data_IF_568260857030
#
_entry.id   IF_568260857030
#
_cell.length_a   1.000
_cell.length_b   1.000
_cell.length_c   1.000
_cell.angle_alpha   90.00
_cell.angle_beta   90.00
_cell.angle_gamma   90.00
#
_symmetry.space_group_name_H-M   'P 1'
#
loop_
_entity.id
_entity.type
_entity.pdbx_description
1 polymer ?
#
# COMPACT_ATOMS: atom_id res chain seq x y z
N UNK A 1 8.03 11.09 2.94
CA UNK A 1 6.24 11.59 3.70
C UNK A 1 5.19 10.39 2.58
N UNK A 2 5.22 10.40 1.62
CA UNK A 2 4.61 9.80 0.26
C UNK A 2 3.91 8.34 1.07
N UNK A 3 5.56 7.59 0.80
CA UNK A 3 5.68 6.01 1.52
C UNK A 3 4.73 5.98 2.14
N UNK A 4 5.00 6.91 3.81
CA UNK A 4 4.24 6.80 4.63
C UNK A 4 3.09 7.09 4.56
N UNK A 5 2.59 7.68 4.03
CA UNK A 5 0.82 8.19 3.66
C UNK A 5 0.27 7.34 3.48
N UNK A 6 0.52 6.58 1.83
CA UNK A 6 0.42 5.39 1.34
C UNK A 6 -0.15 4.03 2.76
N UNK A 7 1.05 4.22 3.23
CA UNK A 7 1.09 2.44 4.03
C UNK A 7 0.11 3.02 5.07
N UNK A 8 -0.10 4.26 5.76
CA UNK A 8 -1.01 4.38 6.47
C UNK A 8 -2.94 4.49 6.35
N UNK A 9 -2.62 4.59 5.22
CA UNK A 9 -3.98 4.62 4.20
C UNK A 9 -4.63 3.32 3.67
N UNK A 10 -3.72 2.27 3.69
CA UNK A 10 -4.05 0.85 3.07
C UNK A 10 -4.21 0.10 4.53
N UNK A 11 -3.58 0.53 5.70
CA UNK A 11 -3.68 0.06 7.10
C UNK A 11 -5.32 0.54 7.77
N UNK A 12 -5.76 1.66 7.10
CA UNK A 12 -6.94 2.04 7.55
C UNK A 12 -8.21 1.26 6.68
N UNK A 13 -7.61 1.32 5.29
CA UNK A 13 -8.58 0.01 4.52
C UNK A 13 -9.36 1.32 3.65
N UNK A 14 -8.39 2.81 3.67
CA UNK A 14 -8.92 3.75 2.59
C UNK A 14 -8.43 3.65 1.25
N UNK A 15 -8.88 3.09 0.58
CA UNK A 15 -8.58 3.65 -0.90
C UNK A 15 -9.78 4.48 -1.81
N UNK A 16 -9.41 5.12 -2.87
CA UNK A 16 -10.10 5.55 -3.78
C UNK A 16 -10.41 7.03 -3.42
N UNK A 17 -9.35 7.65 -2.50
CA UNK A 17 -10.12 8.98 -2.56
C UNK A 17 -9.05 9.85 -2.38
N UNK A 18 -9.42 11.57 -2.21
CA UNK A 18 -9.07 12.86 -2.55
C UNK A 18 -8.52 13.83 -1.35
N UNK A 19 -7.23 13.84 -1.39
CA UNK A 19 -6.43 14.63 0.02
C UNK A 19 -7.19 16.42 -0.31
N UNK A 20 -6.68 17.27 1.01
CA UNK A 20 -7.44 18.37 0.73
C UNK A 20 -6.15 19.42 -0.43
N UNK A 21 -5.70 18.58 -0.47
CA UNK A 21 -4.79 19.69 -1.78
C UNK A 21 -4.65 18.90 -3.14
N UNK A 22 -5.97 18.07 -3.63
CA UNK A 22 -6.52 18.03 -4.63
C UNK A 22 -6.24 16.65 -5.25
N UNK A 23 -4.87 15.93 -4.66
CA UNK A 23 -4.24 14.61 -4.86
C UNK A 23 -5.29 13.87 -4.74
N UNK A 24 -5.55 12.47 -5.54
CA UNK A 24 -6.08 11.86 -5.93
C UNK A 24 -5.48 10.30 -5.71
N UNK A 25 -5.85 9.64 -5.01
CA UNK A 25 -5.04 8.37 -4.72
C UNK A 25 -6.39 7.19 -4.85
N UNK A 26 -5.95 6.65 -5.57
CA UNK A 26 -6.92 5.33 -6.52
C UNK A 26 -5.85 3.77 -6.21
N UNK A 27 -6.43 2.67 -5.97
CA UNK A 27 -6.46 1.65 -6.32
C UNK A 27 -4.89 1.13 -5.66
N UNK A 28 -5.26 1.48 -4.06
CA UNK A 28 -3.78 0.64 -3.04
C UNK A 28 -3.75 -0.68 -2.87
N UNK A 29 -2.92 -1.42 -3.38
CA UNK A 29 -2.78 -2.54 -3.12
C UNK A 29 -1.37 -3.04 -2.84
N UNK A 30 -1.02 -4.05 -1.71
CA UNK A 30 0.26 -4.99 -1.35
C UNK A 30 0.28 -5.79 -2.14
N UNK A 31 1.27 -5.91 -2.70
CA UNK A 31 2.18 -7.35 -2.91
C UNK A 31 2.90 -7.94 -2.19
N UNK A 32 2.81 -8.65 -1.36
CA UNK A 32 3.98 -9.18 -0.57
C UNK A 32 4.63 -9.81 -0.48
N UNK A 33 6.04 -9.79 -0.12
CA UNK A 33 7.47 -10.22 -0.62
C UNK A 33 7.46 -11.67 -0.14
N UNK A 34 8.03 -12.16 -0.96
CA UNK A 34 8.86 -14.20 -0.51
C UNK A 34 9.07 -14.60 0.83
N UNK A 35 8.98 -15.26 1.57
CA UNK A 35 9.85 -15.51 3.19
C UNK A 35 10.95 -16.35 2.59
N UNK A 36 12.04 -16.36 3.14
CA UNK A 36 12.38 -15.78 4.73
C UNK A 36 12.73 -14.35 5.21
N UNK A 37 12.79 -13.10 4.05
CA UNK A 37 12.66 -12.29 4.11
C UNK A 37 11.97 -11.49 4.22
N UNK A 38 10.57 -12.02 4.29
CA UNK A 38 8.97 -11.87 4.38
C UNK A 38 8.73 -10.69 5.62
N UNK A 39 9.46 -9.40 5.70
CA UNK A 39 9.33 -8.32 6.07
C UNK A 39 8.73 -6.99 5.47
N UNK A 40 9.18 -7.39 4.10
CA UNK A 40 9.12 -6.25 3.12
C UNK A 40 7.73 -6.74 2.17
N UNK A 41 7.28 -5.97 1.61
CA UNK A 41 5.83 -5.81 0.59
C UNK A 41 5.92 -4.52 -0.73
N UNK A 42 5.59 -4.79 -1.86
CA UNK A 42 5.14 -3.53 -2.78
C UNK A 42 3.97 -3.20 -2.76
N UNK A 43 4.28 -1.88 -1.90
CA UNK A 43 2.54 -1.15 -2.26
C UNK A 43 2.30 -0.24 -3.44
N UNK A 44 1.62 -1.11 -4.40
CA UNK A 44 1.18 -0.26 -5.50
C UNK A 44 -0.02 0.87 -4.86
N UNK A 45 -0.06 1.96 -5.70
CA UNK A 45 -0.76 2.78 -6.28
C UNK A 45 -1.09 4.17 -7.06
N UNK A 46 -2.72 4.06 -7.64
CA UNK A 46 -2.18 5.69 -8.61
C UNK A 46 -2.82 6.95 -8.05
N UNK A 47 -1.34 7.90 -7.87
CA UNK A 47 -1.77 8.85 -7.76
C UNK A 47 -1.40 10.10 -8.53
N UNK A 48 -2.83 10.67 -8.70
CA UNK A 48 -3.19 11.73 -9.52
C UNK A 48 -3.29 10.75 -10.61
N UNK A 49 -3.31 9.74 -11.40
CA UNK A 49 -3.19 9.09 -12.40
C UNK A 49 -1.62 8.60 -13.01
N UNK A 50 -0.90 8.39 -11.78
CA UNK A 50 0.52 7.84 -12.06
C UNK A 50 0.65 6.85 -11.47
N UNK A 51 1.04 5.80 -11.84
CA UNK A 51 1.88 4.19 -11.12
C UNK A 51 2.93 4.51 -9.93
N UNK A 52 2.21 4.47 -8.91
CA UNK A 52 3.36 4.66 -7.65
C UNK A 52 3.56 3.20 -6.81
N UNK A 53 5.11 3.14 -7.06
CA UNK A 53 5.21 1.50 -6.00
C UNK A 53 6.69 2.28 -5.02
N UNK A 54 5.82 2.26 -4.06
CA UNK A 54 6.82 1.95 -2.87
C UNK A 54 6.88 0.62 -2.25
N UNK A 55 8.33 0.31 -1.75
CA UNK A 55 8.62 -0.81 -0.90
C UNK A 55 8.36 -0.34 0.64
N UNK A 56 8.03 -0.83 1.52
CA UNK A 56 7.46 -0.81 2.48
C UNK A 56 7.62 -1.62 3.61
N UNK A 57 8.12 -2.17 4.66
CA UNK A 57 8.15 -2.67 5.85
C UNK A 57 6.92 -3.43 6.71
N UNK A 58 6.52 -4.33 6.01
CA UNK A 58 5.55 -4.82 6.77
C UNK A 58 5.82 -6.55 7.62
N UNK A 59 5.34 -6.19 8.84
CA UNK A 59 5.31 -7.52 9.86
C UNK A 59 4.61 -8.53 9.39
N UNK A 60 4.79 -10.07 9.33
CA UNK A 60 4.38 -10.91 8.91
C UNK A 60 2.99 -11.09 9.70
N UNK A 61 2.30 -10.91 10.37
CA UNK A 61 1.07 -10.70 10.68
C UNK A 61 0.23 -9.77 10.04
N UNK A 62 1.09 -8.67 9.61
CA UNK A 62 0.09 -7.93 8.50
C UNK A 62 0.23 -8.36 7.05
N UNK A 63 1.08 -9.39 6.30
CA UNK A 63 1.01 -9.60 5.53
C UNK A 63 0.30 -10.66 5.68
N UNK A 64 0.13 -11.40 6.75
CA UNK A 64 -0.83 -12.75 6.59
C UNK A 64 -2.11 -12.53 6.96
N UNK A 65 -2.37 -11.40 7.40
CA UNK A 65 -3.92 -10.49 7.58
C UNK A 65 -4.60 -10.00 6.33
N UNK A 66 -4.23 -9.89 5.29
CA UNK A 66 -4.30 -9.62 4.34
C UNK A 66 -4.90 -10.36 3.43
N UNK A 67 -6.24 -9.92 2.61
CA UNK A 67 -7.13 -10.76 1.77
C UNK A 67 -6.29 -11.67 0.81
N UNK A 68 -6.07 -12.60 1.04
CA UNK A 68 -4.68 -13.50 -0.08
C UNK A 68 -6.08 -13.60 -1.12
N UNK A 69 -6.11 -12.67 -1.98
CA UNK A 69 -6.88 -12.58 -3.59
C UNK A 69 -6.23 -13.74 -4.43
N UNK A 70 -6.75 -14.84 -4.24
CA UNK A 70 -6.82 -16.15 -4.69
C UNK A 70 -7.75 -16.36 -6.52
#
# INVERSE_FOLDING_TARGET
MLKKLLVDLYQLGITDTELEDGTVIENISLVPGKFPGGCRGILTAVVNGYKIEVEAPFSAEEVYSLPKNR
#
